data_IF_130960544857
#
_entry.id   IF_130960544857
#
_cell.length_a   1.000
_cell.length_b   1.000
_cell.length_c   1.000
_cell.angle_alpha   90.00
_cell.angle_beta   90.00
_cell.angle_gamma   90.00
#
_symmetry.space_group_name_H-M   'P 1'
#
loop_
_entity.id
_entity.type
_entity.pdbx_description
1 polymer ?
#
# COMPACT_ATOMS: atom_id res chain seq x y z
N UNK A 1 -19.48 -20.76 -1.46
CA UNK A 1 -18.06 -20.27 -1.26
C UNK A 1 -17.47 -20.72 0.08
N UNK A 2 -16.68 -21.91 0.55
CA UNK A 2 -16.04 -22.22 1.75
C UNK A 2 -15.68 -21.01 2.26
N UNK A 3 -15.98 -20.49 3.42
CA UNK A 3 -15.73 -19.46 3.89
C UNK A 3 -13.97 -19.80 4.34
N UNK A 4 -13.27 -18.67 4.07
CA UNK A 4 -11.43 -18.91 4.63
C UNK A 4 -11.64 -17.91 5.66
N UNK A 5 -11.45 -19.47 6.72
CA UNK A 5 -10.93 -18.90 7.81
C UNK A 5 -9.42 -18.39 8.45
N UNK A 6 -9.33 -16.94 7.94
CA UNK A 6 -8.09 -16.69 8.23
C UNK A 6 -8.64 -15.13 8.61
N UNK A 7 -7.52 -14.66 9.59
CA UNK A 7 -7.62 -13.45 10.21
C UNK A 7 -6.18 -12.80 10.51
N UNK A 8 -5.56 -11.83 9.64
CA UNK A 8 -4.47 -11.40 9.48
C UNK A 8 -4.23 -10.77 11.19
N UNK A 9 -4.66 -10.14 11.80
CA UNK A 9 -4.61 -9.88 13.22
C UNK A 9 -5.63 -9.45 14.37
N UNK A 10 -5.44 -9.33 15.22
CA UNK A 10 -6.86 -8.59 16.20
C UNK A 10 -7.89 -7.63 15.83
N UNK A 11 -7.23 -6.76 15.20
CA UNK A 11 -8.81 -5.67 14.31
C UNK A 11 -8.75 -6.03 13.34
N UNK A 12 -7.82 -6.47 12.31
CA UNK A 12 -8.15 -6.36 10.37
C UNK A 12 -8.06 -7.87 9.82
N UNK A 13 -8.99 -8.13 8.89
CA UNK A 13 -9.70 -9.26 8.54
C UNK A 13 -9.24 -9.67 7.13
N UNK A 14 -8.93 -10.75 6.83
CA UNK A 14 -9.08 -11.24 5.02
C UNK A 14 -9.97 -10.34 3.92
N UNK A 15 -11.16 -9.79 4.67
CA UNK A 15 -11.89 -9.36 3.97
C UNK A 15 -11.44 -7.84 3.55
N UNK A 16 -11.01 -7.20 4.72
CA UNK A 16 -10.29 -5.87 4.57
C UNK A 16 -8.86 -6.16 3.39
N UNK A 17 -8.11 -7.18 3.63
CA UNK A 17 -7.47 -7.55 2.60
C UNK A 17 -7.34 -7.13 1.41
N UNK A 18 -8.55 -8.33 0.85
CA UNK A 18 -8.93 -8.23 -0.45
C UNK A 18 -9.49 -7.20 -0.90
N UNK A 19 -10.20 -6.11 0.31
CA UNK A 19 -10.79 -4.96 -0.22
C UNK A 19 -10.35 -3.65 -1.14
N UNK A 20 -11.10 -3.52 -2.32
CA UNK A 20 -10.63 -2.13 -2.73
C UNK A 20 -11.98 -1.83 -3.77
N UNK A 21 -11.61 -0.92 -3.74
CA UNK A 21 -13.12 0.06 -4.39
C UNK A 21 -12.98 -0.81 -6.38
N UNK A 22 -11.51 -0.52 -6.74
CA UNK A 22 -11.31 -0.96 -8.44
C UNK A 22 -11.82 -2.11 -8.30
N UNK A 23 -11.45 -3.52 -7.68
CA UNK A 23 -11.66 -4.60 -7.69
C UNK A 23 -13.30 -5.01 -7.23
N UNK A 24 -14.38 -4.37 -6.67
CA UNK A 24 -15.62 -4.24 -6.62
C UNK A 24 -16.30 -3.38 -7.47
N UNK A 25 -15.62 -2.58 -8.13
CA UNK A 25 -16.55 -2.17 -9.45
C UNK A 25 -16.27 -2.58 -10.61
N UNK A 26 -14.86 -3.62 -10.74
CA UNK A 26 -14.56 -4.54 -11.86
C UNK A 26 -14.93 -5.90 -12.11
N UNK A 27 -15.67 -6.50 -10.87
CA UNK A 27 -16.00 -7.63 -10.08
C UNK A 27 -14.59 -8.87 -10.21
N UNK A 28 -13.53 -7.80 -10.12
CA UNK A 28 -12.29 -8.76 -10.27
C UNK A 28 -12.11 -9.36 -8.54
N UNK A 29 -11.81 -10.43 -8.85
CA UNK A 29 -12.01 -11.63 -7.48
C UNK A 29 -9.95 -11.39 -7.23
N UNK A 30 -10.05 -10.85 -5.94
CA UNK A 30 -8.74 -10.14 -5.01
C UNK A 30 -8.54 -11.25 -3.93
N UNK A 31 -8.93 -12.27 -4.05
CA UNK A 31 -8.65 -13.46 -3.21
C UNK A 31 -6.88 -13.71 -3.27
N UNK A 32 -6.30 -13.35 -2.02
CA UNK A 32 -4.52 -13.77 -1.70
C UNK A 32 -4.49 -15.33 -2.04
N UNK A 33 -3.59 -15.85 -2.48
CA UNK A 33 -2.94 -17.02 -2.25
C UNK A 33 -2.75 -17.64 -1.35
N UNK A 34 -2.81 -18.49 -0.94
CA UNK A 34 -2.60 -18.80 0.75
C UNK A 34 -1.01 -18.39 1.30
N UNK A 35 -0.02 -18.75 0.67
CA UNK A 35 1.13 -18.62 0.95
C UNK A 35 1.51 -17.19 1.56
N UNK A 36 0.50 -16.08 0.67
CA UNK A 36 0.87 -14.48 1.28
C UNK A 36 0.34 -14.86 2.60
N UNK A 37 -0.68 -15.52 3.29
CA UNK A 37 -1.03 -15.16 4.58
C UNK A 37 -0.21 -15.09 5.90
N UNK A 38 0.98 -15.57 6.04
CA UNK A 38 1.76 -15.08 6.86
C UNK A 38 2.60 -13.49 6.81
N UNK A 39 2.28 -13.06 5.32
CA UNK A 39 3.38 -12.08 4.89
C UNK A 39 1.87 -11.01 5.28
N UNK A 40 0.54 -11.18 5.05
CA UNK A 40 -0.60 -10.34 5.75
C UNK A 40 -0.45 -10.25 6.79
N UNK A 41 -0.51 -11.26 7.65
CA UNK A 41 -0.18 -10.78 9.17
C UNK A 41 1.09 -10.40 9.77
N UNK A 42 2.11 -10.43 8.90
CA UNK A 42 3.52 -9.38 9.58
C UNK A 42 2.98 -7.91 9.21
N UNK A 43 2.68 -7.54 7.84
CA UNK A 43 2.28 -6.24 7.78
C UNK A 43 1.22 -6.23 8.56
N UNK A 44 0.32 -6.44 8.93
CA UNK A 44 -1.02 -6.40 10.26
C UNK A 44 -0.34 -6.03 11.28
N UNK A 45 0.50 -6.67 11.78
CA UNK A 45 0.70 -6.72 13.07
C UNK A 45 1.62 -5.80 13.41
N UNK A 46 2.38 -5.09 12.56
CA UNK A 46 3.86 -4.33 12.06
C UNK A 46 3.30 -3.22 12.12
N UNK A 47 2.38 -3.15 10.61
CA UNK A 47 1.89 -1.79 10.28
C UNK A 47 1.09 -1.08 10.98
N UNK A 48 -0.37 -2.12 10.86
CA UNK A 48 -1.47 -1.72 10.98
C UNK A 48 -2.01 -1.51 12.57
N UNK A 49 -1.73 -2.38 13.37
CA UNK A 49 -2.21 -2.97 14.37
C UNK A 49 -1.49 -1.01 15.51
N UNK A 50 -0.23 -0.85 14.87
CA UNK A 50 0.16 0.34 15.58
C UNK A 50 -0.49 1.16 15.50
N UNK A 51 -0.66 1.71 13.77
CA UNK A 51 -1.33 2.82 13.43
C UNK A 51 -2.36 2.65 14.95
N UNK A 52 -3.82 1.71 14.30
CA UNK A 52 -5.04 1.29 14.67
C UNK A 52 -4.64 2.21 16.71
N UNK A 53 -3.88 1.27 17.61
CA UNK A 53 -3.29 1.59 18.45
C UNK A 53 -3.47 2.70 19.19
N UNK A 54 -2.33 3.58 18.70
CA UNK A 54 -2.11 4.93 18.19
C UNK A 54 -3.26 5.68 18.59
N UNK A 55 -3.95 5.72 17.06
CA UNK A 55 -4.84 7.10 17.27
C UNK A 55 -6.17 6.33 17.44
N UNK A 56 -6.29 5.41 18.09
CA UNK A 56 -7.63 4.59 18.56
C UNK A 56 -8.73 4.31 18.04
N UNK A 57 -8.34 4.71 16.27
CA UNK A 57 -9.80 5.04 15.84
C UNK A 57 -9.89 3.97 14.68
N UNK A 58 -11.49 3.21 14.44
CA UNK A 58 -12.02 2.01 13.37
C UNK A 58 -10.99 2.92 11.92
N UNK A 59 -10.29 2.04 11.26
CA UNK A 59 -9.67 1.99 9.65
C UNK A 59 -10.10 0.84 9.49
N UNK A 60 -9.88 0.74 8.00
CA UNK A 60 -9.40 -0.11 7.03
C UNK A 60 -8.73 0.47 6.35
N UNK A 61 -7.75 -0.30 5.62
CA UNK A 61 -7.02 0.20 4.29
C UNK A 61 -7.49 0.37 3.44
N UNK A 62 -7.24 1.01 1.50
CA UNK A 62 -7.91 1.11 1.08
C UNK A 62 -7.67 0.70 -0.37
N UNK A 63 -6.83 0.06 -0.03
CA UNK A 63 -6.18 -1.07 -0.73
C UNK A 63 -4.83 -1.86 -0.02
N UNK A 64 -5.02 -3.12 0.39
CA UNK A 64 -3.79 -3.77 0.56
C UNK A 64 -3.12 -4.76 -0.33
N UNK A 65 -3.86 -6.20 -0.65
CA UNK A 65 -3.74 -7.21 -1.41
C UNK A 65 -4.07 -6.60 -2.65
N UNK A 66 -3.10 -7.19 -3.40
CA UNK A 66 -3.53 -7.00 -4.91
C UNK A 66 -3.43 -7.81 -5.75
N UNK A 67 -4.16 -8.82 -6.44
CA UNK A 67 -3.90 -9.51 -7.10
C UNK A 67 -3.24 -9.18 -8.70
N UNK A 68 -2.74 -9.78 -9.42
CA UNK A 68 -2.11 -9.30 -10.75
C UNK A 68 -3.02 -8.17 -11.61
N UNK A 69 -4.24 -8.81 -11.68
CA UNK A 69 -5.46 -8.32 -12.27
C UNK A 69 -6.06 -6.91 -12.38
N UNK A 70 -5.65 -6.68 -10.19
CA UNK A 70 -6.39 -5.97 -9.96
C UNK A 70 -4.73 -4.61 -10.19
N UNK A 71 -3.82 -5.15 -9.95
CA UNK A 71 -2.12 -4.25 -10.10
C UNK A 71 -2.03 -3.88 -11.38
N UNK A 72 -2.10 -4.84 -12.30
CA UNK A 72 -1.96 -4.40 -13.34
C UNK A 72 -2.82 -3.10 -14.26
N UNK A 73 -4.26 -3.04 -13.71
CA UNK A 73 -5.46 -1.84 -13.60
C UNK A 73 -4.89 -1.19 -13.33
N UNK A 74 -4.32 -0.55 -11.67
CA UNK A 74 -4.14 0.60 -10.86
C UNK A 74 -2.72 1.19 -11.56
N UNK A 75 -1.64 0.15 -11.70
CA UNK A 75 -0.44 0.52 -12.10
C UNK A 75 -0.42 0.26 -13.88
N UNK A 76 -0.82 0.87 -14.51
CA UNK A 76 -0.87 0.44 -16.22
C UNK A 76 0.05 1.55 -15.91
N UNK A 77 -0.64 3.15 -16.40
CA UNK A 77 0.12 4.25 -16.19
C UNK A 77 1.30 4.18 -15.51
N UNK A 78 1.68 4.09 -14.67
CA UNK A 78 2.82 3.69 -13.88
C UNK A 78 4.02 2.68 -14.81
N UNK A 79 3.28 1.51 -15.22
CA UNK A 79 4.12 0.69 -15.90
C UNK A 79 4.69 1.23 -16.86
N UNK A 80 3.65 1.94 -17.79
CA UNK A 80 3.86 2.40 -19.37
C UNK A 80 5.10 3.93 -19.12
N UNK A 81 5.07 4.62 -17.79
CA UNK A 81 6.00 5.63 -18.04
C UNK A 81 7.73 4.63 -17.84
N UNK A 82 6.94 3.61 -16.49
CA UNK A 82 8.80 2.89 -16.01
C UNK A 82 9.27 2.15 -17.43
N UNK A 83 8.23 1.63 -18.14
CA UNK A 83 9.07 0.82 -19.31
C UNK A 83 9.33 1.88 -20.34
N UNK A 84 8.97 3.59 -20.50
CA UNK A 84 9.72 4.30 -21.64
C UNK A 84 10.69 4.61 -21.01
N UNK A 85 11.02 5.01 -19.08
CA UNK A 85 12.31 5.19 -18.71
C UNK A 85 13.39 4.60 -18.77
N UNK A 86 13.05 3.01 -19.02
CA UNK A 86 13.71 2.04 -19.36
C UNK A 86 14.03 1.27 -20.63
N UNK A 87 13.50 2.44 -21.52
CA UNK A 87 13.72 2.02 -23.09
C UNK A 87 13.42 0.32 -23.21
N UNK A 88 12.09 0.18 -22.51
CA UNK A 88 11.58 -1.09 -22.83
C UNK A 88 9.79 -1.08 -23.65
N UNK A 89 9.51 -2.04 -24.57
CA UNK A 89 8.42 -2.22 -25.26
C UNK A 89 7.46 -2.87 -23.67
N UNK A 90 6.35 -2.50 -23.93
CA UNK A 90 5.41 -2.86 -22.68
C UNK A 90 4.55 -3.75 -23.31
N UNK A 91 5.52 -5.07 -23.06
CA UNK A 91 4.95 -6.36 -23.22
C UNK A 91 4.68 -6.97 -22.02
N UNK A 92 4.58 -8.45 -22.22
CA UNK A 92 4.43 -9.44 -21.01
C UNK A 92 6.14 -9.36 -20.14
N UNK A 93 6.94 -9.61 -21.31
CA UNK A 93 8.16 -9.72 -20.17
C UNK A 93 8.28 -8.61 -19.24
N UNK A 94 8.51 -7.56 -20.48
CA UNK A 94 8.40 -6.17 -19.52
C UNK A 94 7.46 -5.91 -17.89
N UNK A 95 6.36 -6.47 -18.54
CA UNK A 95 5.52 -6.49 -17.29
C UNK A 95 5.87 -7.56 -15.78
N UNK A 96 5.91 -8.91 -16.28
CA UNK A 96 6.38 -9.61 -15.14
C UNK A 96 8.04 -8.84 -14.57
N UNK A 97 8.89 -8.02 -15.08
CA UNK A 97 9.53 -7.72 -13.84
C UNK A 97 8.89 -6.47 -13.69
N UNK A 98 8.33 -5.24 -14.09
CA UNK A 98 8.07 -4.89 -13.45
C UNK A 98 7.09 -4.77 -12.21
N UNK A 99 6.11 -6.11 -12.29
CA UNK A 99 5.11 -6.24 -10.94
C UNK A 99 6.02 -7.12 -9.85
N UNK A 100 6.80 -8.08 -10.41
CA UNK A 100 7.71 -8.43 -9.43
C UNK A 100 8.57 -7.62 -8.29
N UNK A 101 8.46 -6.26 -8.47
CA UNK A 101 8.80 -5.30 -7.76
C UNK A 101 8.02 -4.97 -6.91
N UNK A 102 6.70 -5.26 -7.24
CA UNK A 102 5.67 -4.91 -6.57
C UNK A 102 5.55 -5.24 -4.97
N UNK A 103 4.95 -4.33 -3.96
CA UNK A 103 4.87 -4.99 -2.66
C UNK A 103 3.54 -5.32 -2.35
N UNK A 104 2.37 -4.79 -2.71
CA UNK A 104 1.22 -5.11 -2.69
C UNK A 104 0.42 -6.47 -3.31
N UNK A 105 1.00 -6.98 -4.45
CA UNK A 105 0.69 -8.10 -4.70
C UNK A 105 1.53 -9.65 -3.94
N UNK A 106 2.47 -8.66 -3.26
CA UNK A 106 3.14 -9.86 -2.31
C UNK A 106 2.31 -10.25 -0.89
N UNK A 107 1.42 -8.95 -0.41
CA UNK A 107 0.91 -8.62 0.62
C UNK A 107 1.58 -7.83 1.94
N UNK A 108 2.30 -7.61 0.75
CA UNK A 108 3.93 -6.48 2.23
C UNK A 108 3.00 -5.47 2.09
N UNK A 109 2.11 -4.45 1.37
CA UNK A 109 2.07 -3.08 1.29
C UNK A 109 0.24 -2.61 1.25
N UNK A 110 0.17 -1.48 2.11
CA UNK A 110 -1.38 -0.80 2.11
C UNK A 110 -1.28 0.38 1.48
N UNK A 111 -1.88 0.87 1.49
CA UNK A 111 -2.74 2.46 0.76
C UNK A 111 -3.71 2.85 2.26
N UNK A 112 -3.41 3.80 3.42
CA UNK A 112 -3.78 4.22 4.05
C UNK A 112 -4.59 5.59 3.86
N UNK A 113 -5.85 5.38 4.57
CA UNK A 113 -6.49 6.95 4.91
C UNK A 113 -7.19 6.58 6.03
N UNK A 114 -6.78 7.68 7.35
CA UNK A 114 -7.52 7.62 8.93
C UNK A 114 -8.94 8.48 8.77
N UNK A 115 -9.97 8.48 8.91
CA UNK A 115 -11.17 9.31 9.21
C UNK A 115 -10.43 10.33 10.46
N UNK A 116 -10.76 11.57 10.16
CA UNK A 116 -9.88 12.81 10.78
C UNK A 116 -8.54 12.85 11.08
N UNK A 117 -7.66 12.25 10.70
CA UNK A 117 -6.38 12.56 10.52
C UNK A 117 -5.71 12.81 9.35
N UNK A 118 -4.88 13.92 9.66
CA UNK A 118 -4.26 14.40 8.31
C UNK A 118 -3.54 13.35 7.50
N UNK A 119 -3.53 12.97 6.16
CA UNK A 119 -2.61 11.89 5.79
C UNK A 119 -0.95 12.50 6.15
N UNK A 120 -0.47 13.80 6.17
CA UNK A 120 1.06 14.36 6.25
C UNK A 120 0.72 13.94 7.79
N UNK A 121 0.23 14.14 8.94
CA UNK A 121 0.29 13.32 10.38
C UNK A 121 0.84 12.10 10.27
N UNK A 122 -0.62 11.00 9.86
CA UNK A 122 -0.32 9.99 9.77
C UNK A 122 1.19 9.30 9.01
N UNK A 123 1.87 9.83 8.22
CA UNK A 123 2.49 9.73 7.67
C UNK A 123 3.96 10.36 8.32
N UNK A 124 4.14 11.40 8.83
CA UNK A 124 5.07 11.82 9.85
C UNK A 124 5.33 10.64 11.23
N UNK A 125 4.09 10.18 11.75
CA UNK A 125 4.01 9.31 12.86
C UNK A 125 4.53 7.98 12.21
N UNK A 126 3.87 7.59 11.53
CA UNK A 126 4.77 6.57 10.78
C UNK A 126 5.78 6.57 10.61
N UNK A 127 6.53 7.31 10.06
CA UNK A 127 8.20 7.55 10.04
C UNK A 127 8.56 7.55 11.27
N UNK A 128 8.69 8.23 12.10
CA UNK A 128 8.50 8.27 13.64
C UNK A 128 8.88 7.19 14.75
N UNK A 129 8.10 6.39 14.43
CA UNK A 129 7.64 5.20 15.74
C UNK A 129 7.58 4.06 14.44
N UNK A 130 7.60 3.48 13.72
CA UNK A 130 7.53 2.33 12.92
C UNK A 130 8.77 1.57 11.89
N UNK A 131 9.28 0.71 11.96
CA UNK A 131 9.81 -0.01 11.18
C UNK A 131 9.27 -0.36 9.83
N UNK A 132 9.50 -0.04 8.82
CA UNK A 132 9.06 -0.07 7.53
C UNK A 132 10.00 -0.64 7.13
N UNK A 133 9.29 -0.99 5.34
CA UNK A 133 10.65 -1.24 3.85
C UNK A 133 9.93 0.60 2.94
N UNK A 134 9.17 0.44 3.15
CA UNK A 134 8.75 1.66 2.10
C UNK A 134 7.68 2.84 2.39
N UNK A 135 7.96 4.28 2.91
CA UNK A 135 6.47 4.98 3.23
C UNK A 135 6.45 6.09 2.44
N UNK A 136 5.23 6.63 1.73
CA UNK A 136 5.19 7.29 1.14
C UNK A 136 4.23 8.08 1.09
N UNK A 137 3.81 9.31 0.96
CA UNK A 137 3.09 10.42 0.95
C UNK A 137 2.59 10.76 -0.26
N UNK A 138 1.66 9.78 -0.79
CA UNK A 138 0.81 10.16 -2.17
C UNK A 138 0.02 11.29 -2.66
N UNK A 139 0.52 11.62 -2.95
CA UNK A 139 -0.73 13.14 -3.91
C UNK A 139 -1.28 13.82 -2.96
N UNK A 140 -0.53 14.06 -2.01
CA UNK A 140 -0.95 15.09 -0.46
C UNK A 140 -0.43 16.69 -0.96
N UNK A 141 -1.80 17.08 -0.90
CA UNK A 141 -1.52 18.48 -1.32
C UNK A 141 -2.23 19.39 -0.16
N UNK A 142 -0.67 20.13 0.07
CA UNK A 142 -1.02 21.34 1.79
C UNK A 142 -2.38 22.12 2.02
N UNK A 143 -2.81 21.85 2.86
CA UNK A 143 -3.96 22.58 3.33
C UNK A 143 -5.35 22.25 2.88
N UNK A 144 -5.08 20.68 2.35
CA UNK A 144 -5.95 19.52 2.08
C UNK A 144 -5.60 18.52 2.78
N UNK A 145 -5.62 18.17 4.03
CA UNK A 145 -5.30 17.18 5.31
C UNK A 145 -5.50 15.61 4.45
N UNK A 146 -7.15 15.36 4.12
CA UNK A 146 -7.31 14.41 3.95
C UNK A 146 -7.05 13.92 2.02
N UNK A 147 -6.25 14.83 1.82
CA UNK A 147 -5.49 14.51 -0.18
C UNK A 147 -4.56 13.45 -0.07
N UNK A 148 -4.61 12.84 -1.27
CA UNK A 148 -4.09 11.37 -1.30
C UNK A 148 -4.04 10.53 -0.36
N UNK A 149 -2.50 9.60 0.01
CA UNK A 149 -2.87 8.90 0.64
C UNK A 149 -1.43 8.77 1.43
N UNK A 150 -1.52 8.07 2.83
CA UNK A 150 -0.28 7.31 2.74
C UNK A 150 -0.23 5.39 2.59
N UNK A 151 0.86 5.22 1.16
CA UNK A 151 1.46 4.31 1.31
C UNK A 151 2.34 3.86 2.01
N UNK A 152 2.17 2.77 2.71
CA UNK A 152 3.39 2.08 3.20
C UNK A 152 3.29 0.28 3.15
N UNK A 153 4.64 -0.03 2.75
CA UNK A 153 5.32 -1.42 3.26
C UNK A 153 6.36 -2.07 4.22
N UNK A 154 5.95 -3.46 4.27
CA UNK A 154 6.83 -4.04 5.41
C UNK A 154 7.36 -5.20 4.87
N UNK A 155 8.50 -5.47 5.39
CA UNK A 155 9.40 -6.89 4.51
C UNK A 155 10.00 -7.33 5.65
N UNK A 156 9.53 -8.42 6.21
CA UNK A 156 10.18 -8.99 7.41
C UNK A 156 11.66 -9.25 6.92
N UNK A 157 12.36 -8.33 8.07
CA UNK A 157 14.11 -8.82 7.71
C UNK A 157 14.73 -8.01 6.90
N UNK A 158 14.20 -7.07 5.90
CA UNK A 158 14.50 -6.44 4.63
C UNK A 158 14.07 -5.07 4.77
N UNK A 159 13.45 -4.77 5.44
CA UNK A 159 13.05 -3.02 5.48
C UNK A 159 14.01 -2.27 5.24
N UNK A 160 13.79 -1.45 4.32
CA UNK A 160 14.71 -0.50 3.83
C UNK A 160 14.60 1.04 4.55
N UNK A 161 13.54 1.41 5.05
CA UNK A 161 13.20 2.56 5.84
C UNK A 161 13.36 3.66 4.80
N UNK A 162 12.74 3.41 3.60
CA UNK A 162 12.73 4.42 2.56
C UNK A 162 11.22 5.08 2.47
N UNK A 163 11.83 6.55 2.82
CA UNK A 163 10.40 7.68 3.04
C UNK A 163 10.89 8.57 1.31
N UNK A 164 9.54 8.54 0.60
CA UNK A 164 9.05 9.93 0.12
C UNK A 164 7.36 10.45 -0.42
N UNK A 165 7.82 11.68 -0.64
CA UNK A 165 7.00 11.89 -1.27
C UNK A 165 6.56 11.60 -2.84
N UNK A 166 5.73 11.43 -3.02
CA UNK A 166 5.29 11.60 -4.65
C UNK A 166 3.89 12.75 -5.00
N UNK A 167 4.41 13.07 -5.77
CA UNK A 167 3.24 14.24 -6.67
C UNK A 167 2.98 13.66 -8.17
N UNK A 168 2.37 15.02 -8.84
CA UNK A 168 2.24 15.05 -10.17
C UNK A 168 3.41 15.15 -10.92
N UNK A 169 4.20 14.46 -10.95
CA UNK A 169 5.32 13.69 -11.83
C UNK A 169 6.78 14.22 -11.87
N UNK A 170 6.84 14.00 -9.70
CA UNK A 170 7.70 13.90 -9.10
C UNK A 170 8.17 12.93 -7.95
N UNK A 171 8.82 11.77 -7.67
CA UNK A 171 9.12 11.25 -6.10
C UNK A 171 9.80 12.56 -5.53
N UNK A 172 10.02 13.04 -4.28
CA UNK A 172 10.66 13.64 -3.49
C UNK A 172 11.27 12.44 -2.58
N UNK A 173 12.45 12.42 -1.84
CA UNK A 173 13.14 11.82 -0.58
C UNK A 173 12.52 12.71 0.65
N UNK A 174 12.09 12.43 1.48
CA UNK A 174 11.22 12.73 2.81
C UNK A 174 10.04 13.46 2.49
N UNK A 175 9.14 13.47 3.75
CA UNK A 175 8.33 14.02 3.90
C UNK A 175 8.75 15.92 3.67
N UNK A 176 7.77 16.35 3.47
CA UNK A 176 7.56 17.57 2.73
C UNK A 176 7.66 18.22 4.08
N UNK A 177 8.47 19.30 4.12
CA UNK A 177 8.56 20.21 5.46
C UNK A 177 7.48 21.18 5.03
N UNK A 178 6.32 21.18 6.18
CA UNK A 178 5.14 22.32 6.11
C UNK A 178 5.23 22.95 7.12
N UNK A 179 6.77 22.90 7.79
CA UNK A 179 6.57 24.63 9.24
C UNK A 179 6.66 25.48 8.96
#
# INVERSE_FOLDING_TARGET
MNAIDFRPSRHFTLAEAMRSQEAVRHGIDNLPPRNTFPVLAAFAENILEPVRDHFGIPYSPQSWFRCETLERRLCWTSFINWCKRRKREPDEESWAIYFDRKQHPKGCAGDLELPGISNYELAKWMRDNLEFDQLILEFHVWGKPTSGWVHASYVEGENRGEVLTIGRGRALEGLPDYD
#
